data_IF_354989780520
#
_entry.id   IF_354989780520
#
_cell.length_a   1.000
_cell.length_b   1.000
_cell.length_c   1.000
_cell.angle_alpha   90.00
_cell.angle_beta   90.00
_cell.angle_gamma   90.00
#
_symmetry.space_group_name_H-M   'P 1'
#
loop_
_entity.id
_entity.type
_entity.pdbx_description
1 polymer ?
#
# COMPACT_ATOMS: atom_id res chain seq x y z
N UNK A 1 15.86 -30.01 15.74
CA UNK A 1 16.46 -29.47 14.84
C UNK A 1 15.38 -29.87 13.32
N UNK A 2 14.67 -31.34 13.30
CA UNK A 2 13.54 -30.94 12.40
C UNK A 2 12.31 -30.23 12.65
N UNK A 3 11.66 -29.77 13.47
CA UNK A 3 10.53 -28.87 14.35
C UNK A 3 11.13 -27.88 13.91
N UNK A 4 12.13 -27.32 14.11
CA UNK A 4 12.63 -26.01 14.13
C UNK A 4 12.99 -25.67 12.69
N UNK A 5 13.29 -26.49 12.07
CA UNK A 5 13.17 -26.22 10.39
C UNK A 5 12.05 -25.67 10.01
N UNK A 6 11.25 -26.50 10.67
CA UNK A 6 9.43 -26.66 9.84
C UNK A 6 8.60 -25.22 10.46
N UNK A 7 9.72 -24.70 11.60
CA UNK A 7 8.93 -23.44 12.00
C UNK A 7 9.30 -21.98 11.19
N UNK A 8 10.84 -22.32 10.97
CA UNK A 8 10.91 -20.99 10.23
C UNK A 8 10.59 -20.87 8.97
N UNK A 9 10.64 -22.05 8.17
CA UNK A 9 9.58 -22.24 6.53
C UNK A 9 8.55 -21.72 6.93
N UNK A 10 7.61 -21.85 7.79
CA UNK A 10 6.31 -21.09 8.04
C UNK A 10 6.13 -20.05 8.36
N UNK A 11 7.22 -19.54 9.43
CA UNK A 11 7.33 -17.82 9.52
C UNK A 11 8.11 -17.68 8.39
N UNK A 12 8.83 -17.76 8.05
CA UNK A 12 8.94 -17.08 5.98
C UNK A 12 8.01 -16.76 5.16
N UNK A 13 6.86 -18.20 5.11
CA UNK A 13 5.87 -18.03 4.28
C UNK A 13 4.51 -16.77 4.80
N UNK A 14 4.50 -17.06 6.03
CA UNK A 14 3.78 -16.14 6.96
C UNK A 14 3.81 -14.46 6.58
N UNK A 15 5.17 -14.01 6.55
CA UNK A 15 5.52 -12.55 6.03
C UNK A 15 5.42 -12.42 5.04
N UNK A 16 6.00 -13.07 3.89
CA UNK A 16 5.94 -12.74 2.40
C UNK A 16 4.05 -12.50 1.95
N UNK A 17 3.05 -12.90 2.74
CA UNK A 17 1.90 -12.35 2.52
C UNK A 17 1.05 -11.15 2.82
N UNK A 18 2.39 -10.56 3.69
CA UNK A 18 1.80 -9.03 3.88
C UNK A 18 2.30 -8.29 2.84
N UNK A 19 2.90 -8.24 1.60
CA UNK A 19 3.68 -7.37 0.84
C UNK A 19 2.40 -7.17 -0.31
N UNK A 20 2.08 -5.75 -0.05
CA UNK A 20 0.86 -5.30 -1.31
C UNK A 20 1.52 -5.21 -2.61
N UNK A 21 0.15 -5.22 -3.40
CA UNK A 21 0.95 -5.63 -4.65
C UNK A 21 1.55 -3.89 -5.57
N UNK A 22 2.54 -4.18 -6.29
CA UNK A 22 2.64 -2.63 -6.92
C UNK A 22 2.24 -2.28 -7.97
N UNK A 23 1.25 -0.98 -7.74
CA UNK A 23 0.93 -0.30 -8.93
C UNK A 23 1.16 -0.46 -10.15
N UNK A 24 0.58 -0.43 -11.36
CA UNK A 24 1.02 -0.13 -12.51
C UNK A 24 1.29 0.81 -13.79
N UNK A 25 0.47 2.14 -12.46
CA UNK A 25 0.04 3.54 -12.89
C UNK A 25 0.71 4.45 -12.05
N UNK A 26 1.99 4.41 -11.97
CA UNK A 26 2.50 5.36 -10.98
C UNK A 26 2.83 6.76 -11.70
N UNK A 27 2.98 7.74 -11.03
CA UNK A 27 2.60 9.18 -11.49
C UNK A 27 2.03 9.77 -11.58
N UNK A 28 2.32 11.32 -12.28
CA UNK A 28 1.18 12.34 -12.33
C UNK A 28 0.84 11.69 -13.69
N UNK A 29 -0.32 12.04 -14.29
CA UNK A 29 -1.20 11.25 -15.39
C UNK A 29 -2.46 13.04 -15.18
N UNK A 30 -1.92 13.48 -16.79
CA UNK A 30 -2.93 14.90 -17.03
C UNK A 30 -3.18 15.95 -15.87
N UNK A 31 -2.19 15.90 -15.20
CA UNK A 31 -1.80 17.18 -14.09
C UNK A 31 -2.43 16.38 -12.34
N UNK A 32 -2.79 14.87 -12.50
CA UNK A 32 -3.13 14.55 -11.56
C UNK A 32 -2.27 13.12 -11.23
N UNK A 33 -2.44 13.08 -9.96
CA UNK A 33 -2.69 11.43 -9.30
C UNK A 33 -3.81 10.76 -9.64
N UNK A 34 -3.99 9.51 -9.52
CA UNK A 34 -4.75 8.35 -10.15
C UNK A 34 -5.52 8.45 -8.70
N UNK A 35 -7.11 8.84 -8.72
CA UNK A 35 -7.75 8.36 -7.53
C UNK A 35 -7.57 7.58 -6.63
N UNK A 36 -7.54 7.54 -5.71
CA UNK A 36 -7.58 6.29 -4.20
C UNK A 36 -8.41 5.17 -4.66
N UNK A 37 -8.06 4.04 -4.63
CA UNK A 37 -8.95 3.05 -4.37
C UNK A 37 -9.56 2.34 -2.82
N UNK A 38 -11.00 2.15 -3.76
CA UNK A 38 -11.44 1.69 -1.90
C UNK A 38 -10.93 1.03 -0.95
N UNK A 39 -9.45 1.58 -0.38
CA UNK A 39 -8.42 0.93 0.48
C UNK A 39 -7.95 1.96 1.84
N UNK A 40 -7.91 1.33 2.69
CA UNK A 40 -8.10 2.04 4.17
C UNK A 40 -6.57 2.59 4.34
N UNK A 41 -5.75 2.30 3.59
CA UNK A 41 -4.46 2.82 3.64
C UNK A 41 -4.22 4.19 2.17
N UNK A 42 -5.00 3.89 1.35
CA UNK A 42 -4.71 5.01 0.16
C UNK A 42 -4.93 6.22 1.46
N UNK A 43 -4.53 7.44 0.85
CA UNK A 43 -4.29 8.81 0.67
C UNK A 43 -3.74 9.65 0.12
N UNK A 44 -4.58 10.71 -0.46
CA UNK A 44 -3.65 11.79 -1.85
C UNK A 44 -4.97 13.68 -1.19
N UNK A 45 -3.84 14.11 -1.14
CA UNK A 45 -4.09 15.39 -0.98
C UNK A 45 -5.32 16.30 -2.37
N UNK A 46 -5.24 15.14 -3.29
CA UNK A 46 -5.77 15.58 -4.78
C UNK A 46 -7.06 14.84 -4.44
N UNK A 47 -7.61 13.91 -3.12
CA UNK A 47 -8.89 12.93 -3.04
C UNK A 47 -10.27 13.61 -3.23
N UNK A 48 -11.13 13.40 -3.81
CA UNK A 48 -12.48 14.41 -3.40
C UNK A 48 -12.96 14.07 -2.46
N UNK A 49 -12.89 12.64 -1.96
CA UNK A 49 -13.62 12.14 -0.68
C UNK A 49 -13.10 12.24 0.45
N UNK A 50 -13.81 12.70 2.17
CA UNK A 50 -12.87 12.97 2.84
C UNK A 50 -12.24 11.72 3.65
N UNK A 51 -12.32 10.48 3.10
CA UNK A 51 -11.85 9.40 3.73
C UNK A 51 -10.29 9.79 3.54
N UNK A 52 -10.59 9.32 1.95
CA UNK A 52 -8.44 9.44 1.46
C UNK A 52 -8.44 11.08 1.41
N UNK A 53 -8.49 12.22 1.92
CA UNK A 53 -7.93 13.31 1.68
C UNK A 53 -7.07 13.55 2.98
N UNK A 54 -5.67 13.84 2.89
CA UNK A 54 -4.54 14.18 3.67
C UNK A 54 -4.67 15.88 3.25
N UNK A 55 -3.52 16.45 4.07
CA UNK A 55 -3.42 18.17 3.59
C UNK A 55 -2.25 18.09 2.98
N UNK A 56 -2.12 18.88 2.02
CA UNK A 56 -0.96 19.12 1.18
C UNK A 56 0.61 19.47 2.17
N UNK A 57 1.64 18.70 1.76
CA UNK A 57 2.92 19.52 2.36
C UNK A 57 2.90 20.89 3.06
N UNK A 58 3.12 21.61 3.93
CA UNK A 58 3.76 23.29 3.90
C UNK A 58 4.94 22.92 3.42
N UNK A 59 5.35 24.49 2.36
CA UNK A 59 6.28 24.47 2.54
C UNK A 59 7.40 25.76 3.14
#
# INVERSE_FOLDING_TARGET
MKMTVVAILCAGLLVSACAGERPANLGVTNGTLTACPDSPNCVSSQAGDERHRIEPLAT
#
